data_IF_203175875051
#
_entry.id   IF_203175875051
#
_cell.length_a   1.000
_cell.length_b   1.000
_cell.length_c   1.000
_cell.angle_alpha   90.00
_cell.angle_beta   90.00
_cell.angle_gamma   90.00
#
_symmetry.space_group_name_H-M   'P 1'
#
loop_
_entity.id
_entity.type
_entity.pdbx_description
1 polymer ?
#
# COMPACT_ATOMS: atom_id res chain seq x y z
N UNK A 1 -4.11 -9.27 -11.89
CA UNK A 1 -3.75 -9.21 -10.86
C UNK A 1 -3.21 -8.54 -9.86
N UNK A 2 -3.21 -8.25 -8.11
CA UNK A 2 -3.17 -6.90 -7.67
C UNK A 2 -1.69 -7.38 -6.47
N UNK A 3 -0.79 -6.73 -7.13
CA UNK A 3 0.52 -6.88 -6.38
C UNK A 3 1.41 -5.90 -5.92
N UNK A 4 2.22 -5.71 -4.90
CA UNK A 4 3.56 -4.78 -4.30
C UNK A 4 4.62 -4.84 -5.51
N UNK A 5 5.58 -3.42 -5.62
CA UNK A 5 6.68 -3.26 -5.53
C UNK A 5 7.33 -2.26 -5.24
N UNK A 6 8.40 -2.31 -4.37
CA UNK A 6 9.47 -0.84 -3.80
C UNK A 6 10.08 0.13 -5.22
N UNK A 7 9.71 0.93 -5.15
CA UNK A 7 10.07 1.92 -5.96
C UNK A 7 11.68 2.53 -5.54
N UNK A 8 12.43 2.28 -6.32
CA UNK A 8 13.30 2.79 -6.16
C UNK A 8 14.27 3.85 -6.97
N UNK A 9 14.70 5.10 -6.77
CA UNK A 9 15.64 6.37 -7.81
C UNK A 9 16.78 5.11 -8.99
N UNK A 10 16.64 5.38 -9.74
CA UNK A 10 17.53 5.27 -11.08
C UNK A 10 17.61 3.76 -11.30
N UNK A 11 16.14 3.06 -10.80
CA UNK A 11 16.04 1.67 -11.54
C UNK A 11 15.35 1.35 -13.29
N UNK A 12 16.09 1.15 -13.82
CA UNK A 12 15.82 0.83 -15.13
C UNK A 12 14.45 0.21 -15.56
N UNK A 13 13.32 1.50 -16.29
CA UNK A 13 12.28 0.62 -16.28
C UNK A 13 11.74 -0.66 -16.43
N UNK A 14 12.43 -1.55 -17.27
CA UNK A 14 12.70 -2.92 -18.02
C UNK A 14 12.73 -3.62 -16.82
N UNK A 15 13.73 -3.09 -15.57
CA UNK A 15 13.56 -3.62 -14.39
C UNK A 15 12.77 -4.03 -13.56
N UNK A 16 11.71 -3.09 -13.52
CA UNK A 16 10.33 -2.86 -12.90
C UNK A 16 9.49 -3.81 -13.34
N UNK A 17 8.51 -4.30 -12.33
CA UNK A 17 7.47 -5.25 -13.05
C UNK A 17 6.52 -4.69 -14.03
N UNK A 18 6.07 -5.35 -15.30
CA UNK A 18 5.08 -5.23 -16.46
C UNK A 18 3.68 -5.12 -16.16
N UNK A 19 3.26 -3.99 -16.44
CA UNK A 19 2.21 -3.71 -16.03
C UNK A 19 1.60 -2.74 -15.13
N UNK A 20 0.18 -2.17 -14.80
CA UNK A 20 0.17 -0.69 -14.34
C UNK A 20 0.31 0.08 -12.80
N UNK A 21 1.19 0.55 -12.92
CA UNK A 21 2.15 0.96 -12.15
C UNK A 21 1.21 1.58 -11.06
N UNK A 22 1.28 1.76 -10.00
CA UNK A 22 0.39 2.68 -9.04
C UNK A 22 1.29 2.88 -8.00
N UNK A 23 1.60 4.76 -7.83
CA UNK A 23 2.06 5.28 -6.48
C UNK A 23 1.22 5.83 -5.26
N UNK A 24 1.36 4.79 -4.44
CA UNK A 24 0.72 4.94 -3.36
C UNK A 24 1.22 5.51 -1.93
N UNK A 25 2.28 6.39 -2.02
CA UNK A 25 2.64 7.05 -1.20
C UNK A 25 1.74 8.30 -0.42
N UNK A 26 2.53 8.82 0.74
CA UNK A 26 1.41 9.60 1.64
C UNK A 26 0.28 10.88 0.84
N UNK A 27 1.77 11.46 -0.34
CA UNK A 27 1.61 12.72 -0.69
C UNK A 27 0.48 12.22 -2.31
N UNK A 28 0.08 11.26 -2.46
CA UNK A 28 -0.23 11.08 -3.58
C UNK A 28 -1.93 11.10 -3.31
N UNK A 29 -3.02 10.67 -4.28
CA UNK A 29 -4.35 11.14 -3.99
C UNK A 29 -4.78 9.55 -4.34
N UNK A 30 -3.84 8.36 -3.90
CA UNK A 30 -4.28 7.14 -4.36
C UNK A 30 -5.40 6.92 -2.95
N UNK A 31 -5.98 5.93 -3.47
CA UNK A 31 -7.36 5.37 -2.44
C UNK A 31 -6.95 4.40 -1.02
N UNK A 32 -5.90 4.25 -1.42
CA UNK A 32 -5.27 2.77 -0.48
C UNK A 32 -3.95 3.95 0.03
N UNK A 33 -3.34 5.29 0.29
CA UNK A 33 -2.40 5.72 0.51
C UNK A 33 -2.36 5.84 1.65
N UNK A 34 -1.70 5.88 2.57
CA UNK A 34 -1.50 6.37 4.39
C UNK A 34 -1.35 8.10 4.64
N UNK A 35 -2.10 8.51 6.04
CA UNK A 35 -2.35 9.55 6.03
C UNK A 35 -0.56 10.13 6.29
N UNK A 36 -0.74 11.30 5.93
CA UNK A 36 1.12 11.84 6.03
C UNK A 36 1.50 11.85 7.64
N UNK A 37 0.53 12.41 8.60
CA UNK A 37 0.19 12.13 9.99
C UNK A 37 1.09 10.54 10.07
N UNK A 38 0.36 9.66 9.61
CA UNK A 38 0.57 8.27 10.25
C UNK A 38 2.14 7.20 9.88
N UNK A 39 2.20 7.95 8.34
CA UNK A 39 3.59 7.98 8.03
C UNK A 39 4.93 8.94 8.83
N UNK A 40 4.53 10.13 8.98
CA UNK A 40 5.24 10.78 10.73
C UNK A 40 5.88 9.90 10.77
N UNK A 41 4.74 9.48 12.37
CA UNK A 41 4.87 8.68 13.45
C UNK A 41 5.57 7.30 13.37
N UNK A 42 5.68 6.56 12.06
CA UNK A 42 6.29 5.06 12.23
C UNK A 42 7.73 5.59 11.44
N UNK A 43 7.93 6.86 10.90
CA UNK A 43 9.70 7.07 10.85
C UNK A 43 10.42 7.94 11.43
N UNK A 44 9.73 8.07 12.58
CA UNK A 44 10.20 9.13 13.85
C UNK A 44 11.18 8.53 14.38
N UNK A 45 12.49 9.02 14.84
CA UNK A 45 13.61 8.32 14.40
C UNK A 45 13.36 7.80 16.35
N UNK A 46 12.75 8.16 17.08
CA UNK A 46 12.86 7.19 18.59
C UNK A 46 11.25 6.15 18.09
N UNK A 47 11.26 5.77 16.74
CA UNK A 47 9.82 4.94 16.69
C UNK A 47 10.12 3.53 16.78
N UNK A 48 9.45 2.72 17.67
CA UNK A 48 9.55 1.31 18.19
C UNK A 48 8.17 0.48 17.38
N UNK A 49 8.22 -0.77 18.17
CA UNK A 49 7.60 -1.96 17.33
C UNK A 49 6.13 -1.26 17.86
N UNK A 50 5.81 -0.95 18.73
CA UNK A 50 4.63 -0.15 19.27
C UNK A 50 4.30 0.67 17.94
N UNK A 51 4.99 1.57 17.69
CA UNK A 51 4.47 3.04 16.91
C UNK A 51 3.94 1.97 15.51
N UNK A 52 4.51 1.29 14.97
CA UNK A 52 4.20 0.08 13.72
C UNK A 52 2.96 -0.70 14.22
N UNK A 53 2.57 -0.60 15.46
CA UNK A 53 1.34 -1.54 15.63
C UNK A 53 0.07 -0.39 16.05
N UNK A 54 0.63 0.49 16.00
CA UNK A 54 -0.92 1.80 15.74
C UNK A 54 -0.56 2.00 15.09
N UNK A 55 0.30 2.25 13.78
CA UNK A 55 0.46 2.81 12.39
C UNK A 55 -0.49 2.00 11.75
N UNK A 56 -0.26 0.29 12.15
CA UNK A 56 -1.11 -0.20 10.80
C UNK A 56 -2.46 -0.91 11.74
N UNK A 57 -2.77 -0.18 13.08
CA UNK A 57 -4.07 -0.25 13.40
C UNK A 57 -4.87 0.96 12.90
N UNK A 58 -4.13 2.29 12.94
CA UNK A 58 -4.85 2.82 12.65
C UNK A 58 -4.94 3.20 10.99
N UNK A 59 -4.07 2.61 10.29
CA UNK A 59 -4.24 2.26 8.79
C UNK A 59 -5.19 1.82 8.21
N UNK A 60 -5.27 0.50 9.20
CA UNK A 60 -6.53 -0.55 8.70
C UNK A 60 -7.92 0.34 9.11
N UNK A 61 -7.67 0.92 10.18
CA UNK A 61 -9.27 1.68 10.41
C UNK A 61 -9.56 2.66 9.31
N UNK A 62 -8.17 3.44 9.00
CA UNK A 62 -8.45 4.43 7.54
C UNK A 62 -8.95 4.08 6.48
N UNK A 63 -8.37 2.88 5.88
CA UNK A 63 -9.12 2.11 4.68
C UNK A 63 -10.16 1.59 5.18
N UNK A 64 -11.17 1.00 6.10
CA UNK A 64 -12.15 1.08 6.52
C UNK A 64 -13.27 1.75 6.50
N UNK A 65 -13.05 3.02 6.98
CA UNK A 65 -13.53 3.93 6.85
C UNK A 65 -13.68 4.79 5.79
N UNK A 66 -12.63 4.97 4.89
CA UNK A 66 -12.71 5.56 3.30
C UNK A 66 -13.53 4.61 2.59
N UNK A 67 -13.16 3.26 2.52
CA UNK A 67 -14.23 2.60 2.25
C UNK A 67 -15.85 2.30 2.40
N UNK A 68 -16.12 2.29 3.62
CA UNK A 68 -17.42 2.99 3.94
C UNK A 68 -17.49 4.00 3.64
N UNK A 69 -17.60 4.97 3.35
CA UNK A 69 -17.66 6.35 2.72
C UNK A 69 -18.28 6.63 1.45
N UNK A 70 -16.86 6.09 0.85
CA UNK A 70 -17.00 5.73 -0.89
C UNK A 70 -16.17 4.45 -1.19
N UNK A 71 -17.12 3.40 -1.51
CA UNK A 71 -16.36 2.16 -1.97
C UNK A 71 -16.05 2.34 -3.26
N UNK A 72 -16.41 3.39 -4.56
CA UNK A 72 -16.28 3.25 -5.64
C UNK A 72 -14.54 3.64 -6.44
N UNK A 73 -13.86 3.95 -5.68
CA UNK A 73 -12.64 4.24 -6.04
C UNK A 73 -11.75 2.80 -5.70
N UNK A 74 -12.42 2.20 -4.98
CA UNK A 74 -11.94 0.67 -4.22
C UNK A 74 -12.68 -0.35 -5.39
N UNK A 75 -13.23 -0.27 -5.75
CA UNK A 75 -14.50 -1.06 -6.61
C UNK A 75 -13.81 -1.01 -7.84
N UNK A 76 -12.92 0.63 -8.41
CA UNK A 76 -12.14 0.83 -10.06
C UNK A 76 -11.07 -0.18 -9.83
N UNK A 77 -10.40 -0.28 -8.59
CA UNK A 77 -9.06 -0.38 -8.34
C UNK A 77 -9.17 -2.01 -8.74
N UNK A 78 -10.16 -2.42 -8.01
CA UNK A 78 -10.14 -3.89 -8.25
C UNK A 78 -10.77 -4.79 -9.41
N UNK A 79 -11.61 -4.05 -10.08
CA UNK A 79 -11.79 -4.04 -11.73
C UNK A 79 -10.72 -3.42 -12.24
N UNK A 80 -9.81 -2.81 -11.97
CA UNK A 80 -8.69 -2.53 -13.22
C UNK A 80 -7.48 -3.91 -12.74
N UNK A 81 -7.47 -4.58 -11.40
CA UNK A 81 -6.76 -5.50 -11.02
C UNK A 81 -7.27 -6.90 -11.86
N UNK A 82 -8.67 -7.03 -12.03
CA UNK A 82 -9.34 -8.05 -13.05
C UNK A 82 -8.91 -7.93 -14.05
N UNK A 83 -8.61 -7.13 -14.92
CA UNK A 83 -7.90 -7.08 -16.34
C UNK A 83 -6.94 -7.03 -16.58
N UNK A 84 -5.69 -6.22 -15.68
CA UNK A 84 -4.58 -5.85 -15.81
C UNK A 84 -3.61 -6.50 -14.44
N UNK A 85 -2.60 -6.51 -14.68
CA UNK A 85 -1.18 -6.75 -13.83
C UNK A 85 -1.20 -5.34 -13.04
N UNK A 86 -1.93 -5.38 -12.13
CA UNK A 86 -1.70 -3.73 -10.80
C UNK A 86 -0.80 -4.16 -10.09
N UNK A 87 0.36 -2.96 -10.18
CA UNK A 87 1.37 -2.86 -9.14
C UNK A 87 1.77 -1.46 -7.71
N UNK A 88 1.17 -1.68 -6.93
CA UNK A 88 0.96 -0.82 -5.70
C UNK A 88 2.53 -0.47 -5.21
N UNK A 89 2.85 0.72 -5.89
CA UNK A 89 4.49 1.17 -5.30
C UNK A 89 4.42 1.77 -3.96
N UNK A 90 5.52 1.96 -3.59
CA UNK A 90 6.15 2.73 -2.05
C UNK A 90 7.41 2.38 -2.19
N UNK A 91 8.14 3.51 -1.52
CA UNK A 91 9.40 3.88 -1.52
C UNK A 91 9.87 2.71 0.32
N UNK A 92 9.08 2.13 0.68
CA UNK A 92 9.76 1.28 1.81
C UNK A 92 10.07 0.05 1.08
N UNK A 93 11.07 -0.50 1.99
CA UNK A 93 11.68 -0.54 3.10
C UNK A 93 12.48 1.01 2.58
N UNK A 94 13.16 1.43 4.22
CA UNK A 94 14.19 2.67 4.03
C UNK A 94 15.26 2.35 4.74
N UNK A 95 16.16 3.40 5.34
CA UNK A 95 17.02 3.06 6.99
C UNK A 95 16.34 3.37 8.00
N UNK A 96 15.28 4.11 7.56
CA UNK A 96 14.17 4.29 9.01
C UNK A 96 13.17 2.94 8.97
N UNK A 97 12.94 2.13 8.16
CA UNK A 97 11.70 1.35 8.22
C UNK A 97 12.30 -0.61 7.17
N UNK A 98 13.77 -0.73 8.02
CA UNK A 98 14.03 -1.81 6.56
C UNK A 98 13.15 -3.30 6.23
N UNK A 99 12.24 -3.87 7.69
CA UNK A 99 11.60 -4.66 7.17
C UNK A 99 9.94 -4.32 5.83
N UNK A 100 10.66 -4.92 5.19
CA UNK A 100 9.35 -5.68 3.99
C UNK A 100 8.54 -5.20 4.55
N UNK A 101 8.08 -6.19 5.60
CA UNK A 101 6.67 -6.52 6.49
C UNK A 101 6.22 -5.28 7.12
N UNK A 102 6.52 -4.38 7.48
CA UNK A 102 6.46 -3.00 7.95
C UNK A 102 6.16 -2.07 6.91
N UNK A 103 5.53 -2.62 5.53
CA UNK A 103 5.36 -1.29 4.79
C UNK A 103 3.61 -1.34 4.35
N UNK A 104 2.94 -0.42 4.84
CA UNK A 104 2.02 -0.01 4.58
C UNK A 104 1.16 -0.73 3.03
N UNK A 105 1.53 -0.82 1.59
CA UNK A 105 0.97 -1.89 0.80
C UNK A 105 0.94 -3.01 1.29
N UNK A 106 1.50 -3.95 2.56
CA UNK A 106 1.36 -4.97 2.54
C UNK A 106 -0.03 -5.48 3.29
N UNK A 107 -0.76 -4.54 4.02
CA UNK A 107 -1.98 -3.87 5.08
C UNK A 107 -2.75 -3.78 4.21
N UNK A 108 -2.70 -2.95 2.83
CA UNK A 108 -3.57 -2.48 2.33
C UNK A 108 -3.59 -4.09 1.03
N UNK A 109 -2.84 -4.50 1.06
CA UNK A 109 -2.88 -5.97 -0.34
C UNK A 109 -3.49 -6.61 0.43
N UNK A 110 -3.45 -6.73 2.10
CA UNK A 110 -4.54 -7.80 3.07
C UNK A 110 -6.07 -7.04 3.20
N UNK A 111 -5.93 -5.47 3.43
CA UNK A 111 -7.57 -5.39 3.29
C UNK A 111 -8.28 -5.13 1.80
N UNK A 112 -7.52 -5.61 0.80
CA UNK A 112 -8.19 -5.49 -0.58
C UNK A 112 -8.75 -7.02 -0.62
N UNK A 113 -7.65 -8.11 0.06
CA UNK A 113 -8.21 -9.35 0.03
C UNK A 113 -9.16 -10.00 0.77
N UNK A 114 -9.64 -9.19 1.85
CA UNK A 114 -10.52 -9.18 2.85
C UNK A 114 -11.46 -9.05 1.72
N UNK A 115 -12.33 -7.77 1.61
CA UNK A 115 -12.67 -6.91 0.29
C UNK A 115 -13.06 -7.49 -0.74
N UNK A 116 -12.72 -8.01 -1.50
CA UNK A 116 -12.30 -8.69 -2.87
C UNK A 116 -11.72 -9.86 -2.55
N UNK A 117 -12.16 -10.95 -2.04
CA UNK A 117 -11.76 -12.51 -2.55
C UNK A 117 -11.82 -13.17 -3.51
N UNK A 118 -12.39 -12.82 -4.75
CA UNK A 118 -12.14 -13.55 -5.96
C UNK A 118 -10.75 -12.40 -6.68
N UNK A 119 -9.89 -11.62 -6.00
CA UNK A 119 -9.08 -11.43 -6.71
C UNK A 119 -7.69 -12.13 -6.91
N UNK A 120 -6.96 -11.60 -7.67
CA UNK A 120 -5.99 -12.72 -7.59
C UNK A 120 -5.06 -11.66 -6.85
N UNK A 121 -4.12 -11.60 -5.81
CA UNK A 121 -3.65 -10.75 -4.61
C UNK A 121 -2.16 -11.23 -4.33
N UNK A 122 -0.99 -11.06 -4.57
CA UNK A 122 0.12 -11.70 -4.51
C UNK A 122 1.00 -10.59 -3.63
N UNK A 123 2.02 -10.94 -3.30
CA UNK A 123 2.52 -10.43 -2.10
C UNK A 123 2.14 -9.96 -1.05
N UNK A 124 1.20 -10.27 -0.23
CA UNK A 124 0.83 -9.67 1.03
C UNK A 124 1.69 -10.50 2.17
#
# INVERSE_FOLDING_TARGET
MLGRYTMKRGVRAASLPVGLRQDTRKHTRHVLRPSAELVARVLAPDADDGEWQRFATAYRALLEQRFAEDRGPFDALAELARTHDVWLGCSCPTAKNPDVRRCHTALALAFMRAHYPELDIRGA
#
